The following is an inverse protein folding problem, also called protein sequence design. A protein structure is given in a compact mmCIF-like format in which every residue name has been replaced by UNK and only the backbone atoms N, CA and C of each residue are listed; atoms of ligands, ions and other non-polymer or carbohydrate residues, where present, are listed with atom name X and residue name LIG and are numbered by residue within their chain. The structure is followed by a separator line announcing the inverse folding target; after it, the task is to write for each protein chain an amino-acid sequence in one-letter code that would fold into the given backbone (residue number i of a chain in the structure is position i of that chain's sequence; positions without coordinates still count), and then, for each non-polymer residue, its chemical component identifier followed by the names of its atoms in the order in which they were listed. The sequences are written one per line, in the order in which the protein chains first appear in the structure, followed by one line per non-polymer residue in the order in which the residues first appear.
data_IF_546039379511
#
_entry.id   IF_546039379511
#
_cell.length_a   1.000
_cell.length_b   1.000
_cell.length_c   1.000
_cell.angle_alpha   90.00
_cell.angle_beta   90.00
_cell.angle_gamma   90.00
#
_symmetry.space_group_name_H-M   'P 1'
#
loop_
_entity.id
_entity.type
_entity.pdbx_description
1 polymer ?
#
# COMPACT_ATOMS: atom_id res chain seq x y z
N UNK A 1 -5.73 -5.86 12.70
CA UNK A 1 -4.96 -6.67 12.05
C UNK A 1 -5.69 -6.46 11.12
N UNK A 2 -4.88 -5.52 9.95
CA UNK A 2 -5.59 -5.10 8.54
C UNK A 2 -5.24 -6.76 7.75
N UNK A 3 -6.51 -7.54 7.21
CA UNK A 3 -6.58 -8.09 6.99
C UNK A 3 -7.56 -8.50 5.86
N UNK A 4 -7.23 -9.33 4.43
CA UNK A 4 -8.08 -9.67 3.57
C UNK A 4 -8.50 -8.86 2.32
N UNK A 5 -8.98 -9.09 1.17
CA UNK A 5 -9.20 -8.63 -0.05
C UNK A 5 -10.58 -7.98 -0.49
N UNK A 6 -10.41 -6.39 -1.00
CA UNK A 6 -12.11 -5.63 -1.19
C UNK A 6 -11.84 -4.84 -2.64
N UNK A 7 -13.13 -5.19 -3.47
CA UNK A 7 -12.99 -4.26 -4.52
C UNK A 7 -13.62 -2.74 -4.31
N UNK A 8 -13.28 -1.65 -4.86
CA UNK A 8 -14.19 -0.43 -4.51
C UNK A 8 -13.90 0.23 -5.92
N UNK A 9 -14.03 1.61 -5.97
CA UNK A 9 -14.14 2.55 -7.47
C UNK A 9 -13.48 3.68 -6.31
N UNK A 10 -12.32 4.19 -7.49
CA UNK A 10 -12.08 5.55 -7.12
C UNK A 10 -13.79 6.27 -7.44
N UNK A 11 -13.71 7.82 -6.99
CA UNK A 11 -14.78 8.68 -7.50
C UNK A 11 -14.42 9.92 -7.98
N UNK A 12 -15.36 10.60 -9.10
CA UNK A 12 -15.05 11.50 -9.92
C UNK A 12 -14.03 12.26 -9.22
N UNK A 13 -14.03 12.71 -7.99
CA UNK A 13 -13.39 13.11 -7.11
C UNK A 13 -12.09 13.02 -6.34
N UNK A 14 -11.57 11.69 -7.06
CA UNK A 14 -10.50 11.20 -7.10
C UNK A 14 -10.56 10.53 -5.24
N UNK A 15 -11.65 10.01 -4.42
CA UNK A 15 -11.81 9.97 -3.29
C UNK A 15 -11.96 8.08 -3.47
N UNK A 16 -11.28 7.44 -2.54
CA UNK A 16 -11.11 6.33 -2.23
C UNK A 16 -12.32 6.11 -1.19
N UNK A 17 -13.13 4.97 -1.20
CA UNK A 17 -13.81 4.42 0.21
C UNK A 17 -12.99 3.34 0.34
N UNK A 18 -12.50 3.70 1.77
CA UNK A 18 -12.09 2.59 2.46
C UNK A 18 -12.87 1.45 3.49
N UNK A 19 -13.08 0.42 2.85
CA UNK A 19 -13.42 -1.09 3.34
C UNK A 19 -13.96 -0.28 5.10
N UNK A 20 -15.43 -1.04 5.18
CA UNK A 20 -15.92 -0.41 6.57
C UNK A 20 -15.04 -1.63 7.55
N UNK A 21 -14.65 -2.74 7.59
CA UNK A 21 -13.77 -3.51 8.41
C UNK A 21 -12.03 -2.77 8.70
N UNK A 22 -11.72 -1.97 8.01
CA UNK A 22 -10.60 -1.51 8.33
C UNK A 22 -10.44 -0.10 8.88
N UNK A 23 -11.84 0.70 9.30
CA UNK A 23 -12.06 1.88 9.18
C UNK A 23 -11.64 1.77 11.06
N UNK A 24 -12.20 1.04 11.66
CA UNK A 24 -11.78 0.65 13.01
C UNK A 24 -10.13 1.23 13.21
N UNK A 25 -9.42 0.40 12.52
CA UNK A 25 -7.80 0.11 12.92
C UNK A 25 -7.01 1.36 12.25
N UNK A 26 -7.43 2.07 11.32
CA UNK A 26 -6.67 2.77 10.70
C UNK A 26 -6.62 4.05 11.07
N UNK A 27 -7.81 4.75 12.35
CA UNK A 27 -8.45 5.91 12.87
C UNK A 27 -8.88 7.15 11.28
N UNK A 28 -8.40 7.95 11.96
CA UNK A 28 -8.87 9.38 11.29
C UNK A 28 -8.18 9.84 10.19
N UNK A 29 -6.84 9.61 10.01
CA UNK A 29 -5.96 10.24 9.64
C UNK A 29 -4.93 8.81 8.59
N UNK A 30 -4.37 8.95 7.65
CA UNK A 30 -3.28 7.65 6.93
C UNK A 30 -2.42 8.60 6.15
N UNK A 31 -1.41 7.80 6.05
CA UNK A 31 -0.05 8.14 5.23
C UNK A 31 -0.30 7.41 3.69
N UNK A 32 -0.54 7.57 2.65
CA UNK A 32 -0.63 6.92 1.22
C UNK A 32 1.01 7.20 1.09
N UNK A 33 1.18 6.49 0.22
CA UNK A 33 2.36 6.52 -0.72
C UNK A 33 2.64 5.34 -1.55
N UNK A 34 4.11 5.49 -2.65
CA UNK A 34 4.22 4.35 -3.40
C UNK A 34 4.50 3.17 -2.79
N UNK A 35 4.26 2.27 -3.72
CA UNK A 35 4.43 0.90 -2.92
C UNK A 35 5.22 -0.08 -4.06
N UNK A 36 5.67 -1.50 -4.03
CA UNK A 36 6.38 -2.28 -4.47
C UNK A 36 5.64 -2.25 -5.50
N UNK A 37 5.89 -2.91 -7.09
CA UNK A 37 4.71 -3.38 -7.84
C UNK A 37 3.97 -2.84 -8.32
N UNK A 38 4.36 -1.45 -8.32
CA UNK A 38 3.14 -0.14 -8.27
C UNK A 38 2.07 -0.14 -8.39
N UNK A 39 1.77 -0.37 -7.00
CA UNK A 39 0.88 -0.07 -6.22
C UNK A 39 0.81 1.41 -5.18
N UNK A 40 -0.71 1.64 -4.73
CA UNK A 40 0.15 2.42 -3.59
C UNK A 40 -0.14 1.83 -2.00
N UNK A 41 0.82 2.28 -1.21
CA UNK A 41 0.64 1.56 0.11
C UNK A 41 -0.08 2.68 1.16
N UNK A 42 -1.21 2.21 2.44
CA UNK A 42 -1.76 3.10 2.88
C UNK A 42 -1.16 2.95 4.26
N UNK A 43 -0.55 3.66 5.06
CA UNK A 43 -0.40 3.09 6.76
C UNK A 43 -1.71 3.96 7.24
N UNK A 44 -2.03 3.23 8.57
CA UNK A 44 -2.55 3.79 9.65
C UNK A 44 -0.94 4.98 10.31
N UNK A 45 -1.09 6.37 11.08
CA UNK A 45 0.21 6.85 11.03
C UNK A 45 0.95 5.89 11.94
N UNK A 46 0.54 5.44 13.00
CA UNK A 46 1.27 4.87 13.59
C UNK A 46 2.30 3.69 13.04
N UNK A 47 2.09 3.19 12.38
CA UNK A 47 2.33 1.99 11.29
C UNK A 47 3.60 3.01 10.47
N UNK A 48 2.85 3.98 9.75
CA UNK A 48 3.86 4.79 9.16
C UNK A 48 5.31 5.22 9.71
N UNK A 49 5.34 5.88 11.08
CA UNK A 49 5.96 6.26 12.03
C UNK A 49 6.98 5.30 11.87
N UNK A 50 6.51 3.58 12.22
CA UNK A 50 7.68 2.51 12.18
C UNK A 50 8.74 2.62 11.14
N UNK A 51 7.74 2.62 10.08
CA UNK A 51 7.87 2.30 8.60
C UNK A 51 8.93 3.49 8.24
N UNK A 52 8.97 4.69 8.63
CA UNK A 52 9.67 5.97 8.22
C UNK A 52 10.69 5.93 8.84
N UNK A 53 10.38 5.73 10.01
CA UNK A 53 11.74 5.74 11.30
C UNK A 53 12.94 4.30 10.51
N UNK A 54 12.36 3.15 10.54
CA UNK A 54 13.38 2.23 9.54
C UNK A 54 14.09 2.83 8.87
N UNK A 55 13.47 3.26 7.60
CA UNK A 55 13.84 3.85 6.22
C UNK A 55 14.60 5.29 6.83
N UNK A 56 14.72 6.08 7.66
CA UNK A 56 15.40 6.98 8.16
C UNK A 56 16.51 6.62 8.45
N UNK A 57 16.92 5.40 9.06
CA UNK A 57 18.08 4.59 9.92
C UNK A 57 18.73 4.01 9.00
N UNK A 58 18.39 4.13 7.43
CA UNK A 58 19.64 3.41 6.48
C UNK A 58 20.39 4.02 6.10
N UNK A 59 21.70 4.07 5.65
CA UNK A 59 23.02 4.25 5.26
C UNK A 59 23.10 5.33 4.49
N UNK A 60 22.72 6.94 4.44
CA UNK A 60 22.86 7.60 3.60
C UNK A 60 24.41 7.62 2.55
N UNK A 61 25.29 6.72 2.87
CA UNK A 61 25.92 5.90 1.87
C UNK A 61 26.13 5.63 0.61
N UNK A 62 25.25 4.88 0.78
CA UNK A 62 24.28 3.89 -0.37
C UNK A 62 23.53 4.34 -1.40
N UNK A 63 23.85 4.72 -2.64
CA UNK A 63 23.04 5.02 -3.53
C UNK A 63 21.35 4.50 -4.02
N UNK A 64 21.31 3.48 -3.70
CA UNK A 64 19.99 3.02 -3.27
C UNK A 64 19.12 2.94 -2.46
N UNK A 65 19.62 3.21 -1.27
CA UNK A 65 19.01 3.66 -0.06
C UNK A 65 18.85 5.33 -0.15
N UNK A 66 19.12 6.26 -0.62
CA UNK A 66 18.82 7.09 -0.79
C UNK A 66 17.91 7.43 -1.98
N UNK A 67 17.98 6.59 -2.66
CA UNK A 67 16.93 6.24 -3.91
C UNK A 67 15.60 5.75 -3.72
N UNK A 68 15.57 4.81 -2.72
CA UNK A 68 14.37 4.02 -2.29
C UNK A 68 13.65 5.06 -1.15
N UNK A 69 14.74 6.07 0.07
CA UNK A 69 13.71 6.97 0.69
C UNK A 69 13.32 7.68 -0.29
N UNK A 70 13.91 8.54 -1.12
CA UNK A 70 13.04 9.64 -2.33
C UNK A 70 12.00 9.03 -2.62
N UNK A 71 12.13 7.56 -3.61
CA UNK A 71 10.64 6.74 -3.93
C UNK A 71 9.91 6.44 -2.61
N UNK A 72 9.97 5.89 -1.44
CA UNK A 72 9.49 5.89 -0.41
C UNK A 72 8.78 7.29 0.42
N UNK A 73 9.74 7.76 0.83
CA UNK A 73 9.44 8.85 1.66
C UNK A 73 8.68 10.62 1.00
N UNK A 74 9.47 10.33 -0.19
CA UNK A 74 9.19 11.63 -0.71
C UNK A 74 7.63 11.57 -1.71
N UNK A 75 7.29 10.49 -2.26
CA UNK A 75 5.78 9.98 -2.82
C UNK A 75 4.85 9.87 -1.34
N UNK A 76 5.25 10.00 -0.16
CA UNK A 76 4.31 9.95 0.94
C UNK A 76 3.39 11.23 1.48
N UNK A 77 1.97 11.04 1.57
CA UNK A 77 1.42 12.11 1.69
C UNK A 77 0.21 12.09 2.73
N UNK A 78 0.17 12.31 4.14
CA UNK A 78 -0.89 12.16 5.06
C UNK A 78 -1.95 12.68 4.62
N UNK A 79 -2.89 12.00 4.53
CA UNK A 79 -4.44 12.75 4.69
C UNK A 79 -5.75 12.41 5.48
N UNK A 80 -6.57 12.97 6.07
CA UNK A 80 -8.01 12.70 6.46
C UNK A 80 -7.95 11.62 6.01
N UNK A 81 -8.92 10.94 6.87
CA UNK A 81 -10.32 10.04 6.33
C UNK A 81 -11.58 10.74 6.75
N UNK A 82 -12.44 10.95 5.74
CA UNK A 82 -13.76 11.80 5.95
C UNK A 82 -14.71 10.79 6.86
N UNK A 83 -15.68 11.88 6.95
CA UNK A 83 -17.29 10.90 8.19
C UNK A 83 -17.28 9.93 7.07
N UNK A 84 -17.29 9.42 5.67
CA UNK A 84 -18.00 8.24 4.86
C UNK A 84 -16.55 7.47 5.02
N UNK A 85 -15.58 7.69 5.40
CA UNK A 85 -14.37 6.59 5.84
C UNK A 85 -13.56 6.83 4.17
N UNK A 86 -13.58 7.66 3.28
CA UNK A 86 -13.13 8.29 2.13
C UNK A 86 -11.83 8.90 2.89
N UNK A 87 -10.50 8.41 1.48
CA UNK A 87 -9.51 9.20 1.37
C UNK A 87 -9.22 10.03 0.02
N UNK A 88 -8.30 10.97 0.09
CA UNK A 88 -8.11 11.83 -1.33
C UNK A 88 -7.08 11.12 -2.20
N UNK A 89 -7.00 11.00 -3.06
CA UNK A 89 -5.47 10.08 -4.07
C UNK A 89 -5.13 11.39 -4.75
N UNK A 90 -3.89 12.02 -4.18
CA UNK A 90 -3.57 12.96 -5.54
C UNK A 90 -3.18 12.16 -6.96
N UNK A 91 -3.04 13.02 -7.98
CA UNK A 91 -2.60 12.19 -8.92
C UNK A 91 -1.62 11.59 -9.27
N UNK A 92 -0.55 12.43 -8.96
CA UNK A 92 0.77 11.93 -8.75
C UNK A 92 0.87 10.46 -8.16
N UNK A 93 -0.06 10.21 -7.11
CA UNK A 93 0.27 8.84 -6.64
C UNK A 93 -1.05 7.74 -7.36
N UNK A 94 -1.55 8.18 -8.12
CA UNK A 94 -2.55 7.81 -8.90
C UNK A 94 -2.11 6.80 -10.41
N UNK A 95 -1.00 8.29 -10.34
CA UNK A 95 -0.50 8.24 -11.85
C UNK A 95 0.69 7.16 -11.71
N UNK A 96 1.25 6.96 -10.72
CA UNK A 96 2.64 6.09 -10.58
C UNK A 96 1.84 4.66 -10.54
N UNK A 97 0.72 4.34 -9.39
CA UNK A 97 0.42 3.23 -9.43
C UNK A 97 -0.83 3.11 -10.35
N UNK A 98 -0.95 3.30 -11.48
CA UNK A 98 -2.00 3.14 -13.20
C UNK A 98 -3.45 2.89 -12.33
N UNK A 99 -3.33 3.69 -11.58
CA UNK A 99 -5.11 3.79 -11.11
C UNK A 99 -6.37 4.45 -11.81
N UNK A 100 -7.11 3.06 -12.11
CA UNK A 100 -8.06 3.65 -13.06
C UNK A 100 -9.20 4.33 -12.18
N UNK A 101 -10.60 3.70 -12.84
CA UNK A 101 -11.55 3.45 -11.66
C UNK A 101 -11.76 2.33 -10.73
N UNK A 102 -11.56 1.44 -11.25
CA UNK A 102 -11.89 0.17 -10.46
C UNK A 102 -10.12 -0.34 -9.76
N UNK A 103 -10.59 -0.40 -8.56
CA UNK A 103 -9.50 -0.61 -8.11
C UNK A 103 -9.53 -2.17 -6.32
N UNK A 104 -8.35 -2.72 -6.41
CA UNK A 104 -8.54 -3.80 -4.96
C UNK A 104 -7.59 -3.04 -3.97
N UNK A 105 -8.41 -3.12 -3.05
CA UNK A 105 -7.47 -2.81 -1.26
C UNK A 105 -7.31 -4.16 -0.87
N UNK A 106 -6.07 -4.93 -0.28
CA UNK A 106 -5.76 -5.59 -0.02
C UNK A 106 -4.89 -5.36 1.51
N UNK A 107 -5.54 -6.32 2.46
CA UNK A 107 -5.06 -5.75 3.96
C UNK A 107 -3.62 -6.66 3.89
N UNK A 108 -2.27 -6.09 4.47
CA UNK A 108 -1.31 -7.10 4.97
C UNK A 108 -0.83 -6.66 6.06
N UNK A 109 -1.33 -7.12 7.40
CA UNK A 109 -1.52 -6.94 8.65
C UNK A 109 -1.27 -5.12 8.85
N UNK A 110 -0.09 -4.86 8.42
CA UNK A 110 0.38 -3.44 9.16
C UNK A 110 0.04 -1.97 8.24
N UNK A 111 -0.41 -2.36 6.96
CA UNK A 111 -0.29 -1.19 5.59
C UNK A 111 -2.07 -2.24 5.19
N UNK A 112 -2.40 -1.15 4.47
CA UNK A 112 -3.23 -1.55 2.87
C UNK A 112 -2.37 -1.21 1.97
N UNK A 113 -2.84 -2.33 0.35
CA UNK A 113 -2.00 -1.77 -0.52
C UNK A 113 -3.21 -1.84 -1.70
N UNK A 114 -3.54 -0.71 -2.60
CA UNK A 114 -4.40 -0.36 -3.36
C UNK A 114 -3.97 -0.55 -4.88
N UNK A 115 -4.42 -1.27 -5.43
CA UNK A 115 -3.84 -1.45 -6.78
C UNK A 115 -5.41 -1.09 -8.07
N UNK A 116 -4.59 -1.34 -9.01
CA UNK A 116 -5.35 -1.37 -10.16
C UNK A 116 -6.05 -3.01 -10.42
N UNK A 117 -7.36 -3.00 -10.44
CA UNK A 117 -8.16 -4.06 -10.62
C UNK A 117 -7.72 -5.06 -11.28
N UNK A 118 -6.88 -4.67 -12.94
CA UNK A 118 -6.56 -5.60 -13.87
C UNK A 118 -5.11 -5.78 -13.11
N UNK A 119 -4.50 -5.12 -12.65
CA UNK A 119 -3.18 -5.36 -12.62
C UNK A 119 -3.08 -6.22 -11.09
N UNK A 120 -3.85 -6.22 -9.97
CA UNK A 120 -3.57 -7.05 -9.52
C UNK A 120 -4.63 -8.98 -9.72
N UNK A 121 -5.44 -8.55 -10.56
CA UNK A 121 -5.48 -9.93 -11.41
C UNK A 121 -4.96 -10.97 -11.86
N UNK A 122 -3.75 -10.07 -12.44
CA UNK A 122 -2.70 -10.49 -13.32
C UNK A 122 -1.63 -11.23 -12.35
N UNK A 123 -1.03 -9.94 -10.91
CA UNK A 123 0.18 -10.49 -10.07
C UNK A 123 -0.93 -11.41 -9.32
N UNK A 124 -1.92 -11.73 -9.16
CA UNK A 124 -2.43 -12.60 -8.46
C UNK A 124 -2.45 -14.05 -9.08
N UNK A 125 -2.72 -14.02 -10.55
CA UNK A 125 -2.67 -15.30 -11.20
C UNK A 125 -1.65 -15.85 -11.19
N UNK A 126 -0.30 -14.93 -11.24
CA UNK A 126 1.36 -15.13 -10.97
C UNK A 126 1.47 -15.77 -9.86
N UNK A 127 0.94 -14.83 -9.12
CA UNK A 127 1.81 -15.69 -7.76
C UNK A 127 0.81 -16.91 -6.92
N UNK A 128 0.05 -16.74 -7.48
CA UNK A 128 -1.08 -18.06 -7.16
C UNK A 128 -0.78 -19.43 -7.86
N UNK A 129 -0.06 -19.54 -8.82
CA UNK A 129 0.77 -21.03 -9.66
C UNK A 129 2.29 -21.05 -9.38
N UNK A 130 2.72 -20.11 -8.14
CA UNK A 130 3.53 -19.89 -7.57
C UNK A 130 3.92 -20.23 -6.41
N UNK A 131 2.91 -20.52 -5.35
CA UNK A 131 2.43 -20.55 -4.00
C UNK A 131 3.29 -21.53 -3.47
N UNK A 132 3.35 -22.90 -3.92
CA UNK A 132 4.46 -23.54 -3.16
C UNK A 132 5.70 -23.09 -2.98
N UNK A 133 6.51 -22.88 -4.56
CA UNK A 133 7.87 -22.22 -4.71
C UNK A 133 8.31 -21.24 -3.57
N UNK A 134 7.10 -20.81 -3.57
CA UNK A 134 7.23 -19.02 -2.68
C UNK A 134 7.46 -19.80 -1.29
N UNK A 135 6.28 -20.44 -0.82
CA UNK A 135 6.74 -21.06 0.76
C UNK A 135 7.82 -21.73 1.23
N UNK A 136 8.73 -22.50 0.12
CA UNK A 136 9.64 -23.14 -0.03
C UNK A 136 10.81 -22.28 0.41
N UNK A 137 10.61 -21.10 -0.59
CA UNK A 137 12.31 -20.26 -0.50
C UNK A 137 11.70 -19.38 0.49
N UNK A 138 10.58 -18.82 1.54
CA UNK A 138 10.49 -18.82 3.16
C UNK A 138 10.94 -19.17 3.71
N UNK A 139 11.24 -20.96 3.76
CA UNK A 139 11.79 -22.07 4.62
C UNK A 139 13.33 -21.98 4.44
N UNK A 140 13.66 -21.79 3.40
CA UNK A 140 14.98 -21.90 2.96
C UNK A 140 15.49 -20.25 3.63
N UNK A 141 15.28 -19.23 3.85
CA UNK A 141 15.84 -17.73 4.72
C UNK A 141 15.22 -18.23 6.31
N UNK A 142 14.64 -19.32 6.79
CA UNK A 142 13.59 -18.90 8.11
C UNK A 142 13.09 -18.11 8.48
N UNK A 143 12.06 -17.87 7.78
CA UNK A 143 10.83 -17.15 7.62
C UNK A 143 9.79 -17.62 7.89
N UNK A 144 9.90 -19.28 7.50
CA UNK A 144 9.12 -20.16 8.07
C UNK A 144 9.40 -21.58 8.38
#
# INVERSE_FOLDING_TARGET
MLIGEYRHTIDVKKRLALPAKFRKEIGKKVVVTYGLDNCLFVYPLKEWEKAAQGLANLSLGQASTRDFNRFMLGGAVETDVDAMGRILLPDFQREFAGLSTKVVIAGLHSRLEIWDENRWKDYTGRVKKQADMLAEKLGEIGAL
#
